data_IF_489283978863
#
_entry.id   IF_489283978863
#
_cell.length_a   1.000
_cell.length_b   1.000
_cell.length_c   1.000
_cell.angle_alpha   90.00
_cell.angle_beta   90.00
_cell.angle_gamma   90.00
#
_symmetry.space_group_name_H-M   'P 1'
#
loop_
_entity.id
_entity.type
_entity.pdbx_description
1 polymer ?
#
# COMPACT_ATOMS: atom_id res chain seq x y z
N UNK A 1 -61.99 55.38 34.69
CA UNK A 1 -60.59 55.02 33.72
C UNK A 1 -60.17 53.99 34.61
N UNK A 2 -60.74 52.75 34.10
CA UNK A 2 -60.37 51.45 35.01
C UNK A 2 -59.04 50.64 33.86
N UNK A 3 -57.80 50.65 34.82
CA UNK A 3 -56.85 49.98 34.35
C UNK A 3 -56.63 48.36 34.62
N UNK A 4 -56.74 47.89 33.57
CA UNK A 4 -56.77 46.52 33.26
C UNK A 4 -55.26 45.91 33.76
N UNK A 5 -55.34 45.43 34.81
CA UNK A 5 -54.13 44.29 34.98
C UNK A 5 -54.42 42.93 34.28
N UNK A 6 -53.31 42.82 33.55
CA UNK A 6 -53.00 41.35 32.47
C UNK A 6 -52.07 40.75 33.34
N UNK A 7 -52.80 39.72 34.17
CA UNK A 7 -52.40 38.32 34.38
C UNK A 7 -51.10 37.99 33.30
N UNK A 8 -50.00 38.47 33.72
CA UNK A 8 -49.00 37.32 33.12
C UNK A 8 -48.53 35.93 33.54
N UNK A 9 -49.61 34.62 32.91
CA UNK A 9 -49.25 33.49 33.73
C UNK A 9 -48.23 33.27 33.06
N UNK A 10 -46.75 33.02 33.91
CA UNK A 10 -45.78 32.14 33.59
C UNK A 10 -45.65 30.68 33.71
N UNK A 11 -46.64 30.03 31.86
CA UNK A 11 -46.34 29.14 32.27
C UNK A 11 -45.10 28.37 32.60
N UNK A 12 -44.90 28.10 33.72
CA UNK A 12 -43.62 26.59 34.55
C UNK A 12 -43.34 26.13 33.24
N UNK A 13 -42.15 26.37 32.40
CA UNK A 13 -42.01 24.81 31.85
C UNK A 13 -41.71 23.79 33.23
N UNK A 14 -42.44 22.55 32.61
CA UNK A 14 -42.17 21.45 33.55
C UNK A 14 -40.16 21.22 33.27
N UNK A 15 -39.13 21.22 34.26
CA UNK A 15 -37.97 20.98 34.73
C UNK A 15 -37.35 19.34 34.14
N UNK A 16 -38.55 18.52 33.47
CA UNK A 16 -38.20 17.69 32.95
C UNK A 16 -37.58 18.05 31.20
N UNK A 17 -38.73 18.94 30.67
CA UNK A 17 -38.35 19.35 29.31
C UNK A 17 -37.48 20.32 29.24
N UNK A 18 -36.47 20.96 30.72
CA UNK A 18 -35.45 21.78 29.96
C UNK A 18 -34.15 21.32 30.07
N UNK A 19 -34.08 19.84 31.07
CA UNK A 19 -33.24 19.08 30.56
C UNK A 19 -32.68 18.21 29.12
N UNK A 20 -34.01 18.11 28.71
CA UNK A 20 -33.80 17.27 27.20
C UNK A 20 -33.50 18.36 25.90
N UNK A 21 -33.77 19.33 26.47
CA UNK A 21 -33.60 20.86 25.58
C UNK A 21 -32.19 20.98 25.73
N UNK A 22 -31.54 21.32 26.71
CA UNK A 22 -29.87 21.24 27.14
C UNK A 22 -29.47 20.55 26.21
N UNK A 23 -29.75 18.87 26.46
CA UNK A 23 -28.83 17.86 25.69
C UNK A 23 -28.91 18.03 24.11
N UNK A 24 -29.98 18.36 24.18
CA UNK A 24 -30.44 18.49 22.09
C UNK A 24 -29.30 19.95 21.42
N UNK A 25 -29.21 20.87 22.52
CA UNK A 25 -27.75 21.95 21.83
C UNK A 25 -27.05 21.57 21.96
N UNK A 26 -26.38 20.67 23.12
CA UNK A 26 -25.58 20.71 23.29
C UNK A 26 -24.81 19.42 22.23
N UNK A 27 -25.69 18.29 21.65
CA UNK A 27 -25.49 17.66 20.28
C UNK A 27 -25.71 18.66 19.37
N UNK A 28 -26.43 19.21 19.21
CA UNK A 28 -26.41 20.51 17.99
C UNK A 28 -24.84 21.20 17.57
N UNK A 29 -24.68 21.39 19.07
CA UNK A 29 -23.07 22.37 19.57
C UNK A 29 -22.18 21.11 18.87
N UNK A 30 -22.02 20.36 19.44
CA UNK A 30 -20.91 18.91 18.86
C UNK A 30 -20.87 19.02 17.37
N UNK A 31 -22.30 18.60 17.14
CA UNK A 31 -22.24 18.58 15.24
C UNK A 31 -21.57 19.55 14.67
N UNK A 32 -21.76 20.82 15.02
CA UNK A 32 -21.53 22.13 14.40
C UNK A 32 -19.87 21.88 14.51
N UNK A 33 -19.04 21.65 15.79
CA UNK A 33 -18.15 21.89 15.64
C UNK A 33 -17.59 20.95 14.82
N UNK A 34 -17.78 19.85 14.90
CA UNK A 34 -17.41 18.32 14.27
C UNK A 34 -17.25 18.71 12.65
N UNK A 35 -18.38 19.16 11.99
CA UNK A 35 -18.70 19.95 10.75
C UNK A 35 -17.48 20.90 10.33
N UNK A 36 -17.24 21.56 11.61
CA UNK A 36 -16.03 22.41 10.84
C UNK A 36 -14.66 22.05 11.15
N UNK A 37 -14.48 21.01 11.14
CA UNK A 37 -13.06 20.05 11.38
C UNK A 37 -12.42 20.50 12.99
N UNK A 38 -13.04 20.97 13.89
CA UNK A 38 -12.75 21.17 15.93
C UNK A 38 -13.72 20.05 15.69
N UNK A 39 -12.74 18.79 15.57
CA UNK A 39 -13.24 17.59 16.45
C UNK A 39 -12.85 17.57 17.86
N UNK A 40 -11.99 18.09 18.01
CA UNK A 40 -11.74 17.70 19.73
C UNK A 40 -12.36 18.53 20.84
N UNK A 41 -13.01 19.93 20.05
CA UNK A 41 -14.16 20.46 21.18
C UNK A 41 -15.36 19.74 20.63
N UNK A 42 -15.92 19.08 19.73
CA UNK A 42 -17.31 18.72 19.36
C UNK A 42 -17.26 17.28 19.95
N UNK A 43 -16.25 16.48 20.10
CA UNK A 43 -16.05 15.21 20.65
C UNK A 43 -16.11 15.20 22.51
N UNK A 44 -15.89 16.27 22.77
CA UNK A 44 -15.42 16.69 24.28
C UNK A 44 -16.87 17.07 25.02
N UNK A 45 -17.68 18.34 23.79
CA UNK A 45 -19.18 18.37 24.43
C UNK A 45 -20.17 16.87 24.30
N UNK A 46 -19.96 16.10 23.27
CA UNK A 46 -20.58 14.58 23.08
C UNK A 46 -20.49 13.75 24.63
N UNK A 47 -18.92 13.83 25.09
CA UNK A 47 -19.08 13.06 26.39
C UNK A 47 -19.50 13.41 27.28
N UNK A 48 -19.80 14.85 27.13
CA UNK A 48 -19.89 15.71 28.41
C UNK A 48 -21.72 15.59 28.36
N UNK A 49 -22.43 15.73 27.13
CA UNK A 49 -23.84 15.11 26.80
C UNK A 49 -24.31 13.65 27.11
N UNK A 50 -23.42 12.89 26.86
CA UNK A 50 -23.47 11.36 27.02
C UNK A 50 -23.72 11.20 28.53
N UNK A 51 -22.94 12.15 29.22
CA UNK A 51 -22.54 12.04 30.75
C UNK A 51 -23.74 12.38 31.80
N UNK A 52 -24.47 13.26 30.92
CA UNK A 52 -25.77 14.32 31.83
C UNK A 52 -27.18 13.51 30.93
N UNK A 53 -27.41 13.00 30.14
CA UNK A 53 -28.67 12.10 29.50
C UNK A 53 -28.67 11.12 30.72
N UNK A 54 -30.23 11.03 30.97
CA UNK A 54 -30.57 9.82 31.99
C UNK A 54 -31.29 9.01 31.33
N UNK A 55 -32.02 8.89 30.30
CA UNK A 55 -32.81 8.35 29.33
C UNK A 55 -31.71 7.36 28.40
N UNK A 56 -32.17 5.71 28.66
CA UNK A 56 -31.33 5.22 28.03
C UNK A 56 -31.07 4.97 26.55
N UNK A 57 -32.44 5.28 25.81
CA UNK A 57 -32.70 5.80 24.15
C UNK A 57 -31.96 6.70 23.58
N UNK A 58 -32.33 7.87 24.20
CA UNK A 58 -31.61 9.28 24.10
C UNK A 58 -30.25 8.81 23.88
N UNK A 59 -29.59 8.68 25.35
CA UNK A 59 -27.79 8.13 25.28
C UNK A 59 -27.48 7.21 24.76
N UNK A 60 -28.09 6.67 24.09
CA UNK A 60 -27.37 5.11 23.31
C UNK A 60 -27.72 6.07 21.62
N UNK A 61 -28.46 7.14 21.50
CA UNK A 61 -28.66 7.63 20.32
C UNK A 61 -27.34 8.74 20.14
N UNK A 62 -26.86 9.17 21.34
CA UNK A 62 -26.08 10.27 21.60
C UNK A 62 -24.46 9.54 21.24
N UNK A 63 -24.48 8.40 21.67
CA UNK A 63 -23.08 7.59 21.90
C UNK A 63 -23.20 6.74 20.14
N UNK A 64 -24.29 6.62 19.24
CA UNK A 64 -23.75 6.20 17.63
C UNK A 64 -23.48 7.51 17.38
N UNK A 65 -24.08 8.73 17.50
CA UNK A 65 -23.80 10.22 17.21
C UNK A 65 -21.74 10.70 17.18
N UNK A 66 -21.19 10.43 18.46
CA UNK A 66 -20.16 10.53 18.88
C UNK A 66 -19.44 9.52 18.28
N UNK A 67 -19.86 7.85 18.23
CA UNK A 67 -19.38 6.95 17.52
C UNK A 67 -19.11 7.27 16.10
N UNK A 68 -19.77 7.89 15.48
CA UNK A 68 -19.37 7.81 13.70
C UNK A 68 -18.49 9.23 13.76
N UNK A 69 -18.67 10.31 14.43
CA UNK A 69 -17.99 11.84 14.43
C UNK A 69 -15.94 11.45 15.01
N UNK A 70 -16.59 10.30 15.87
CA UNK A 70 -14.78 10.02 16.34
C UNK A 70 -13.89 8.71 15.51
N UNK A 71 -14.85 8.10 14.70
CA UNK A 71 -14.11 7.29 13.80
C UNK A 71 -13.59 8.19 12.50
N UNK A 72 -14.85 9.01 12.16
CA UNK A 72 -14.53 9.89 10.91
C UNK A 72 -12.87 11.23 11.31
N UNK A 73 -13.00 11.69 12.43
CA UNK A 73 -11.73 12.24 12.59
C UNK A 73 -10.55 11.24 13.04
N UNK A 74 -10.85 10.03 13.48
CA UNK A 74 -9.88 9.05 13.43
C UNK A 74 -9.33 8.92 12.02
N UNK A 75 -10.06 8.55 11.19
CA UNK A 75 -9.97 8.35 9.42
C UNK A 75 -9.08 9.15 9.37
N UNK A 76 -9.59 10.78 9.29
CA UNK A 76 -8.61 12.03 9.10
C UNK A 76 -7.02 12.02 9.16
N UNK A 77 -7.07 11.57 11.07
CA UNK A 77 -5.81 11.62 11.74
C UNK A 77 -4.98 10.66 11.17
N UNK A 78 -5.69 9.47 10.65
CA UNK A 78 -4.87 8.02 9.49
C UNK A 78 -4.08 8.64 8.53
N UNK A 79 -4.79 9.55 7.97
CA UNK A 79 -5.05 10.41 6.17
C UNK A 79 -3.42 11.33 6.31
N UNK A 80 -3.66 11.79 7.69
CA UNK A 80 -2.66 12.69 8.37
C UNK A 80 -1.46 12.31 8.73
N UNK A 81 -1.53 10.93 9.09
CA UNK A 81 0.00 9.72 9.39
C UNK A 81 -0.04 10.37 11.08
N UNK A 82 -1.08 10.45 11.66
CA UNK A 82 -1.43 10.77 13.41
C UNK A 82 -2.10 9.82 13.62
N UNK A 83 -1.01 8.33 13.38
CA UNK A 83 -1.61 7.06 14.04
C UNK A 83 -1.50 6.51 15.98
N UNK A 84 -0.85 7.42 16.17
CA UNK A 84 -0.86 7.47 17.48
C UNK A 84 -2.34 7.59 18.19
N UNK A 85 -2.65 9.14 17.61
CA UNK A 85 -3.63 10.12 18.05
C UNK A 85 -5.16 8.98 17.38
N UNK A 86 -5.14 8.68 16.20
CA UNK A 86 -6.17 7.95 15.69
C UNK A 86 -5.95 6.73 16.36
N UNK A 87 -5.44 6.05 16.83
CA UNK A 87 -5.58 4.79 17.93
C UNK A 87 -6.07 4.97 19.18
N UNK A 88 -6.06 6.02 19.76
CA UNK A 88 -6.75 6.57 21.18
C UNK A 88 -7.91 7.09 20.50
N UNK A 89 -8.54 7.54 19.74
CA UNK A 89 -9.96 8.32 19.11
C UNK A 89 -10.61 6.23 19.00
N UNK A 90 -10.08 5.97 18.67
CA UNK A 90 -10.60 4.15 18.42
C UNK A 90 -10.56 3.23 20.06
N UNK A 91 -9.64 3.22 20.67
CA UNK A 91 -9.57 3.01 22.17
C UNK A 91 -11.18 3.92 22.94
N UNK A 92 -11.35 5.08 22.45
CA UNK A 92 -12.43 5.97 23.63
C UNK A 92 -13.36 5.48 22.88
N UNK A 93 -13.77 4.85 21.69
CA UNK A 93 -14.82 4.11 21.28
C UNK A 93 -15.53 3.07 21.61
N UNK A 94 -14.12 2.26 21.80
CA UNK A 94 -14.45 1.36 21.89
C UNK A 94 -15.10 1.02 23.67
N UNK A 95 -14.70 2.13 24.49
CA UNK A 95 -15.21 2.15 26.01
C UNK A 95 -16.81 2.25 25.63
N UNK A 96 -17.65 2.19 24.99
CA UNK A 96 -18.73 2.11 24.48
C UNK A 96 -19.24 0.70 24.08
N UNK A 97 -20.35 0.02 24.43
CA UNK A 97 -21.36 -1.05 23.73
C UNK A 97 -21.84 -1.24 22.73
N UNK A 98 -21.88 -1.94 21.32
CA UNK A 98 -21.82 -1.70 20.25
C UNK A 98 -20.88 -1.02 19.07
N UNK A 99 -19.81 -0.76 19.70
CA UNK A 99 -19.03 -0.22 18.75
C UNK A 99 -18.92 -1.37 17.62
N UNK A 100 -18.64 -0.20 16.02
CA UNK A 100 -17.93 -1.63 15.03
C UNK A 100 -16.81 -2.12 15.33
N UNK A 101 -17.06 -3.26 14.61
CA UNK A 101 -15.87 -4.29 14.36
C UNK A 101 -14.75 -4.18 13.58
N UNK A 102 -15.10 -3.07 12.14
CA UNK A 102 -13.76 -2.20 12.23
C UNK A 102 -12.69 -2.15 12.33
N UNK A 103 -13.54 -1.40 13.69
CA UNK A 103 -12.13 -0.74 14.85
C UNK A 103 -11.20 -1.63 14.85
N UNK A 104 -11.04 -2.75 15.31
CA UNK A 104 -10.07 -3.64 15.27
C UNK A 104 -9.07 -3.68 13.93
N UNK A 105 -9.83 -3.88 13.43
CA UNK A 105 -8.75 -3.59 11.95
C UNK A 105 -7.69 -2.36 11.63
N UNK A 106 -8.94 -1.30 12.16
CA UNK A 106 -8.71 -0.02 11.81
C UNK A 106 -7.46 0.47 12.73
N UNK A 107 -7.74 0.08 14.10
CA UNK A 107 -6.23 -0.12 15.03
C UNK A 107 -4.82 -1.02 14.59
N UNK A 108 -5.22 -2.38 13.93
CA UNK A 108 -4.31 -3.05 13.06
C UNK A 108 -3.92 -2.48 12.31
N UNK A 109 -4.30 -1.50 11.72
CA UNK A 109 -3.94 -1.29 10.43
C UNK A 109 -3.01 -0.03 10.90
N UNK A 110 -3.15 0.45 11.94
CA UNK A 110 -2.55 1.96 12.42
C UNK A 110 -1.75 1.55 13.18
N UNK A 111 -0.97 0.37 13.76
CA UNK A 111 -0.18 -0.39 14.57
C UNK A 111 0.96 -0.99 13.64
N UNK A 112 0.28 -1.71 11.85
CA UNK A 112 1.19 -1.59 11.11
C UNK A 112 1.61 -0.20 10.96
N UNK A 113 1.31 1.02 10.53
CA UNK A 113 2.00 1.72 10.35
C UNK A 113 2.94 2.61 10.78
N UNK A 114 2.96 2.04 12.56
CA UNK A 114 4.01 2.60 13.57
C UNK A 114 5.22 1.65 13.72
N UNK A 115 4.85 0.57 12.88
CA UNK A 115 5.78 -0.68 13.03
C UNK A 115 5.92 -1.74 13.79
N UNK A 116 4.57 -1.54 14.31
CA UNK A 116 4.12 -2.76 15.77
C UNK A 116 3.45 -3.94 15.11
N UNK A 117 3.86 -4.98 14.50
CA UNK A 117 3.57 -5.75 13.65
C UNK A 117 3.01 -6.70 14.26
N UNK A 118 3.22 -7.35 15.61
CA UNK A 118 2.51 -7.93 16.46
C UNK A 118 1.34 -7.82 17.19
N UNK A 119 1.46 -5.99 17.94
CA UNK A 119 0.10 -5.74 18.44
C UNK A 119 -1.01 -6.07 16.64
N UNK A 120 -0.40 -5.43 15.48
CA UNK A 120 -1.41 -5.47 14.09
C UNK A 120 -2.09 -6.61 14.12
N UNK A 121 -1.07 -7.58 13.89
CA UNK A 121 -1.79 -9.20 13.89
C UNK A 121 -2.85 -9.27 15.14
N UNK A 122 -2.35 -9.22 16.28
CA UNK A 122 -3.29 -9.53 17.72
C UNK A 122 -4.67 -8.97 17.11
N UNK A 123 -4.68 -7.55 16.70
CA UNK A 123 -5.75 -6.54 16.85
C UNK A 123 -6.39 -7.00 15.28
N UNK A 124 -5.98 -7.70 14.24
CA UNK A 124 -6.47 -8.12 13.05
C UNK A 124 -6.84 -9.20 13.64
N UNK A 125 -6.03 -10.27 14.08
CA UNK A 125 -6.76 -11.61 14.66
C UNK A 125 -7.64 -11.50 14.83
N UNK A 126 -8.34 -10.63 16.25
CA UNK A 126 -9.62 -10.12 16.73
C UNK A 126 -10.88 -10.44 15.74
N UNK A 127 -10.41 -9.73 14.24
CA UNK A 127 -11.29 -8.98 13.66
C UNK A 127 -11.91 -10.22 12.93
N UNK A 128 -10.06 -11.33 12.68
CA UNK A 128 -10.73 -12.26 11.85
C UNK A 128 -11.66 -13.16 13.23
N UNK A 129 -11.32 -13.33 13.95
CA UNK A 129 -12.64 -14.11 14.97
C UNK A 129 -13.92 -13.79 15.16
N UNK A 130 -14.19 -12.36 14.85
CA UNK A 130 -15.92 -11.68 14.74
C UNK A 130 -16.22 -12.17 13.14
N UNK A 131 -15.42 -11.98 12.36
CA UNK A 131 -15.61 -11.13 10.94
C UNK A 131 -15.20 -12.52 9.89
N UNK A 132 -15.35 -13.41 10.46
CA UNK A 132 -14.34 -14.72 9.34
C UNK A 132 -14.93 -14.69 8.21
N UNK A 133 -15.96 -13.88 7.50
CA UNK A 133 -16.17 -13.69 6.41
C UNK A 133 -15.55 -12.82 5.63
N UNK A 134 -14.81 -11.84 6.23
CA UNK A 134 -14.41 -10.98 5.18
C UNK A 134 -12.98 -11.35 4.72
N UNK A 135 -13.47 -11.29 3.33
CA UNK A 135 -11.78 -11.29 2.97
C UNK A 135 -11.11 -9.91 3.18
N UNK A 136 -10.82 -9.53 3.28
CA UNK A 136 -9.94 -7.88 3.67
C UNK A 136 -9.46 -8.39 4.57
N UNK A 137 -9.64 -8.91 5.95
CA UNK A 137 -9.02 -9.79 6.86
C UNK A 137 -7.99 -10.70 6.35
N UNK A 138 -8.23 -11.51 5.92
CA UNK A 138 -7.12 -12.19 5.48
C UNK A 138 -6.07 -11.32 4.65
N UNK A 139 -6.65 -10.73 3.57
CA UNK A 139 -5.70 -9.86 2.99
C UNK A 139 -4.61 -9.06 3.79
N UNK A 140 -5.30 -8.41 4.83
CA UNK A 140 -4.09 -7.53 5.74
C UNK A 140 -3.07 -8.51 6.64
N UNK A 141 -4.00 -9.76 6.72
CA UNK A 141 -2.91 -10.66 7.72
C UNK A 141 -2.05 -11.30 6.86
N UNK A 142 -2.00 -11.04 5.31
CA UNK A 142 -1.23 -11.82 4.11
C UNK A 142 -0.06 -10.82 4.17
N UNK A 143 -0.71 -9.57 3.95
CA UNK A 143 0.24 -8.33 3.64
C UNK A 143 1.04 -8.21 4.15
N UNK A 144 0.77 -8.05 6.04
CA UNK A 144 1.62 -7.89 7.05
C UNK A 144 2.46 -8.99 7.77
N UNK A 145 2.22 -10.34 7.29
CA UNK A 145 3.02 -11.45 7.18
C UNK A 145 3.62 -11.35 6.30
N UNK A 146 3.08 -10.74 4.90
CA UNK A 146 4.43 -10.85 3.93
C UNK A 146 5.71 -9.81 4.03
N UNK A 147 5.04 -8.67 4.56
CA UNK A 147 5.93 -7.57 4.44
C UNK A 147 6.72 -7.12 5.66
N UNK A 148 5.83 -7.55 6.71
CA UNK A 148 7.06 -7.38 8.17
C UNK A 148 7.26 -8.70 8.65
N UNK A 149 6.59 -9.46 8.95
CA UNK A 149 7.05 -10.88 9.46
C UNK A 149 8.04 -11.37 8.56
N UNK A 150 7.80 -11.33 6.74
CA UNK A 150 8.85 -12.15 6.26
C UNK A 150 8.80 -13.65 6.34
N UNK A 151 7.39 -13.90 6.71
CA UNK A 151 6.68 -15.56 6.67
C UNK A 151 6.16 -15.38 4.76
N UNK A 152 6.80 -15.65 4.00
CA UNK A 152 6.10 -16.00 2.96
C UNK A 152 4.93 -17.14 2.90
N UNK A 153 5.26 -17.87 3.64
CA UNK A 153 4.46 -19.21 3.71
C UNK A 153 3.35 -19.22 4.17
N UNK A 154 3.28 -18.27 5.29
CA UNK A 154 1.89 -17.95 6.28
C UNK A 154 1.13 -17.07 5.69
N UNK A 155 1.41 -16.25 4.68
CA UNK A 155 1.48 -15.51 3.63
C UNK A 155 0.43 -16.01 2.53
N UNK A 156 1.13 -16.99 2.03
CA UNK A 156 0.24 -17.39 0.74
C UNK A 156 -1.19 -18.10 1.60
N UNK A 157 -0.93 -18.94 2.67
CA UNK A 157 -2.22 -19.48 3.78
C UNK A 157 -2.89 -18.52 3.58
N UNK A 158 -2.87 -17.05 4.18
CA UNK A 158 -3.50 -16.19 4.22
C UNK A 158 -4.22 -15.63 3.01
N UNK A 159 -3.24 -15.22 1.57
CA UNK A 159 -4.35 -15.00 0.43
C UNK A 159 -5.06 -16.33 -0.16
N UNK A 160 -4.63 -17.64 0.44
CA UNK A 160 -5.71 -18.59 -0.50
C UNK A 160 -6.84 -18.69 0.43
N UNK A 161 -7.10 -18.17 1.72
CA UNK A 161 -8.30 -17.89 2.57
C UNK A 161 -9.11 -16.99 1.66
N UNK A 162 -8.53 -16.21 1.64
CA UNK A 162 -8.92 -14.66 0.87
C UNK A 162 -9.44 -14.97 0.08
N UNK A 163 -9.10 -15.69 -0.84
CA UNK A 163 -9.89 -16.72 -2.55
C UNK A 163 -10.79 -17.03 -2.33
N UNK A 164 -10.89 -17.84 -1.23
CA UNK A 164 -12.29 -18.89 -0.86
C UNK A 164 -13.28 -18.07 -0.44
N UNK A 165 -13.11 -16.82 -0.39
CA UNK A 165 -14.24 -15.57 0.31
C UNK A 165 -14.00 -14.63 -1.20
N UNK A 166 -13.12 -14.86 -1.46
CA UNK A 166 -13.52 -13.89 -2.78
C UNK A 166 -12.56 -14.26 -4.40
N UNK A 167 -13.35 -15.14 -5.08
CA UNK A 167 -12.85 -15.23 -6.32
C UNK A 167 -11.70 -14.66 -7.16
N UNK A 168 -12.53 -13.65 -7.06
CA UNK A 168 -12.52 -12.56 -8.38
C UNK A 168 -11.22 -11.64 -8.04
N UNK A 169 -10.78 -11.81 -7.19
CA UNK A 169 -9.50 -10.61 -6.69
C UNK A 169 -8.09 -11.08 -7.20
N UNK A 170 -7.93 -10.03 -8.59
CA UNK A 170 -7.15 -10.37 -9.50
C UNK A 170 -5.35 -9.81 -8.50
N UNK A 171 -5.88 -9.38 -7.59
CA UNK A 171 -4.66 -8.88 -7.06
C UNK A 171 -3.72 -9.63 -5.93
N UNK A 172 -4.83 -10.47 -5.68
CA UNK A 172 -4.29 -11.59 -4.62
C UNK A 172 -3.89 -13.07 -5.61
N UNK A 173 -4.27 -12.64 -6.84
CA UNK A 173 -3.73 -13.81 -7.90
C UNK A 173 -2.50 -13.92 -8.32
N UNK A 174 -2.27 -12.26 -8.43
CA UNK A 174 -0.99 -12.08 -8.62
C UNK A 174 0.39 -11.78 -7.51
N UNK A 175 -0.27 -11.58 -6.61
CA UNK A 175 0.28 -11.78 -5.23
C UNK A 175 0.64 -13.42 -4.74
N UNK A 176 0.00 -14.31 -5.12
CA UNK A 176 0.19 -15.47 -5.28
C UNK A 176 1.27 -15.71 -6.03
N UNK A 177 0.92 -15.81 -7.34
CA UNK A 177 2.20 -16.11 -8.29
C UNK A 177 3.43 -15.74 -7.79
N UNK A 178 3.79 -14.28 -7.38
CA UNK A 178 4.53 -13.80 -7.17
C UNK A 178 5.12 -14.58 -6.07
N UNK A 179 4.87 -14.61 -4.83
CA UNK A 179 5.20 -15.68 -3.72
C UNK A 179 5.83 -17.09 -3.79
N UNK A 180 4.40 -17.84 -5.00
CA UNK A 180 5.03 -19.11 -5.38
C UNK A 180 6.12 -18.79 -6.02
N UNK A 181 7.02 -17.76 -6.41
CA UNK A 181 8.08 -17.58 -7.73
C UNK A 181 8.90 -17.98 -6.89
N UNK A 182 8.63 -16.67 -5.32
CA UNK A 182 9.97 -16.61 -4.28
C UNK A 182 10.25 -17.29 -3.24
N UNK A 183 9.33 -18.34 -2.94
CA UNK A 183 9.34 -19.34 -2.02
C UNK A 183 9.38 -20.09 -2.23
N UNK A 184 9.18 -21.03 -4.07
CA UNK A 184 9.43 -22.15 -4.13
C UNK A 184 9.94 -22.49 -5.92
N UNK A 185 10.55 -21.51 -6.06
CA UNK A 185 11.16 -21.05 -7.52
C UNK A 185 10.61 -22.14 -8.50
N UNK A 186 11.53 -22.95 -8.72
CA UNK A 186 10.71 -23.75 -10.42
C UNK A 186 9.94 -24.79 -9.99
N UNK A 187 9.96 -25.72 -8.97
CA UNK A 187 9.40 -26.48 -7.78
C UNK A 187 7.55 -26.77 -8.60
N UNK A 188 7.16 -25.56 -8.46
CA UNK A 188 5.45 -24.94 -8.68
C UNK A 188 5.53 -24.15 -10.35
N UNK A 189 6.01 -24.51 -11.07
CA UNK A 189 6.35 -23.71 -12.32
C UNK A 189 4.62 -23.39 -12.54
N UNK A 190 3.62 -24.71 -12.50
CA UNK A 190 2.27 -24.42 -13.45
C UNK A 190 1.21 -24.05 -12.33
N UNK A 191 1.60 -24.15 -11.01
CA UNK A 191 0.79 -22.53 -9.93
C UNK A 191 1.37 -21.57 -10.13
N UNK A 192 1.92 -21.07 -10.23
CA UNK A 192 2.84 -19.81 -10.74
C UNK A 192 2.48 -19.31 -11.53
N UNK A 193 2.23 -19.87 -12.92
CA UNK A 193 1.57 -19.65 -14.47
C UNK A 193 0.20 -19.58 -13.85
N UNK A 194 -0.65 -20.55 -13.51
CA UNK A 194 -2.34 -20.66 -13.47
C UNK A 194 -2.63 -19.50 -12.24
N UNK A 195 -1.90 -19.06 -11.29
CA UNK A 195 -2.34 -17.95 -10.44
C UNK A 195 -2.36 -16.69 -11.48
N UNK A 196 -1.11 -16.60 -12.06
CA UNK A 196 -0.78 -15.38 -12.70
C UNK A 196 -1.88 -15.18 -14.10
N UNK A 197 -1.91 -16.16 -14.72
CA UNK A 197 -2.91 -16.42 -15.75
C UNK A 197 -4.16 -16.27 -15.32
N UNK A 198 -5.18 -16.62 -14.47
CA UNK A 198 -5.95 -16.10 -13.51
C UNK A 198 -5.86 -14.52 -13.23
N UNK A 199 -5.14 -13.92 -12.73
CA UNK A 199 -4.83 -12.50 -12.80
C UNK A 199 -5.11 -11.89 -13.83
N UNK A 200 -4.91 -12.38 -14.73
CA UNK A 200 -4.86 -11.50 -16.17
C UNK A 200 -6.39 -11.95 -16.74
N UNK A 201 -6.39 -13.27 -16.80
CA UNK A 201 -8.17 -13.37 -16.90
C UNK A 201 -9.19 -11.94 -16.11
N UNK A 202 -8.89 -12.03 -15.47
CA UNK A 202 -9.98 -11.05 -14.17
C UNK A 202 -9.19 -9.53 -14.87
N UNK A 203 -8.24 -9.19 -15.02
CA UNK A 203 -7.24 -7.91 -15.14
C UNK A 203 -6.35 -7.66 -16.61
N UNK A 204 -7.39 -7.83 -17.56
CA UNK A 204 -6.09 -8.51 -18.95
C UNK A 204 -5.24 -6.74 -19.63
N UNK A 205 -5.78 -5.99 -18.94
CA UNK A 205 -5.00 -4.33 -19.13
C UNK A 205 -4.49 -3.76 -17.79
N UNK A 206 -3.91 -4.65 -16.61
CA UNK A 206 -3.56 -3.98 -15.50
C UNK A 206 -1.76 -4.63 -16.08
N UNK A 207 -1.66 -3.44 -16.04
CA UNK A 207 0.49 -3.20 -16.53
C UNK A 207 1.12 -4.39 -15.56
N UNK A 208 1.11 -4.12 -14.35
CA UNK A 208 1.79 -5.30 -13.82
C UNK A 208 1.59 -6.46 -13.69
N UNK A 209 0.23 -7.08 -13.64
CA UNK A 209 -0.25 -8.40 -14.16
C UNK A 209 0.28 -9.27 -15.41
N UNK A 210 0.61 -8.12 -16.48
CA UNK A 210 1.06 -7.94 -17.75
C UNK A 210 2.29 -8.47 -17.79
N UNK A 211 3.16 -7.64 -17.05
CA UNK A 211 4.67 -7.89 -16.63
C UNK A 211 4.96 -9.35 -15.92
N UNK A 212 4.47 -9.52 -14.93
CA UNK A 212 4.58 -10.96 -13.79
C UNK A 212 4.52 -11.77 -14.48
N UNK A 213 3.26 -12.14 -15.45
CA UNK A 213 2.89 -12.90 -16.50
C UNK A 213 3.94 -13.18 -17.74
N UNK A 214 4.34 -12.34 -18.65
CA UNK A 214 5.53 -11.91 -19.08
C UNK A 214 6.61 -13.15 -18.95
N UNK A 215 7.02 -12.32 -17.80
CA UNK A 215 8.37 -12.45 -16.73
C UNK A 215 8.18 -14.19 -16.29
N UNK A 216 7.53 -14.58 -15.76
CA UNK A 216 7.18 -15.98 -15.45
C UNK A 216 7.02 -16.58 -16.67
N UNK A 217 6.31 -16.75 -17.77
CA UNK A 217 6.30 -17.51 -18.91
C UNK A 217 7.86 -17.62 -19.36
N UNK A 218 8.75 -16.18 -19.31
CA UNK A 218 10.18 -16.33 -19.75
C UNK A 218 10.88 -16.89 -19.12
N UNK A 219 10.79 -16.57 -17.89
CA UNK A 219 11.79 -17.64 -16.50
C UNK A 219 11.64 -19.30 -17.11
N UNK A 220 10.46 -19.66 -17.60
CA UNK A 220 9.94 -21.10 -17.45
C UNK A 220 10.04 -21.59 -19.28
N UNK A 221 10.82 -20.54 -19.94
CA UNK A 221 10.92 -20.73 -21.64
C UNK A 221 10.01 -20.82 -22.63
N UNK A 222 8.77 -20.54 -22.27
CA UNK A 222 7.66 -20.37 -22.53
C UNK A 222 7.79 -18.79 -23.81
N UNK A 223 8.71 -19.20 -24.77
CA UNK A 223 9.60 -17.69 -25.43
C UNK A 223 8.08 -17.24 -26.33
N UNK A 224 7.68 -17.91 -27.18
CA UNK A 224 6.57 -17.44 -27.84
C UNK A 224 4.94 -16.72 -26.86
N UNK A 225 4.88 -17.21 -26.09
CA UNK A 225 3.59 -16.57 -25.46
C UNK A 225 4.52 -15.58 -24.05
N UNK A 226 5.70 -15.38 -23.86
CA UNK A 226 6.35 -14.46 -23.17
C UNK A 226 6.72 -13.22 -24.11
N UNK A 227 6.96 -13.21 -25.13
CA UNK A 227 7.01 -12.27 -26.05
C UNK A 227 5.71 -11.45 -26.35
N UNK A 228 4.74 -12.21 -26.88
CA UNK A 228 3.35 -11.75 -26.82
C UNK A 228 3.07 -10.69 -25.92
N UNK A 229 2.84 -11.56 -24.25
CA UNK A 229 3.13 -10.53 -23.10
C UNK A 229 3.95 -9.42 -22.89
N UNK A 230 5.19 -9.70 -23.18
CA UNK A 230 6.04 -8.19 -23.62
C UNK A 230 5.48 -7.43 -24.46
N UNK A 231 5.26 -7.92 -26.03
CA UNK A 231 4.67 -6.77 -26.35
C UNK A 231 3.19 -6.08 -26.02
N UNK A 232 2.41 -6.76 -25.95
CA UNK A 232 1.41 -6.11 -25.05
C UNK A 232 2.03 -5.24 -23.71
N UNK A 233 2.83 -5.49 -23.07
CA UNK A 233 3.82 -4.36 -22.17
C UNK A 233 3.78 -3.14 -22.78
N UNK A 234 4.53 -3.04 -24.07
CA UNK A 234 4.96 -1.91 -24.85
C UNK A 234 3.90 -1.03 -24.96
N UNK A 235 2.60 -1.36 -25.25
CA UNK A 235 1.33 -1.08 -25.35
C UNK A 235 0.47 -0.26 -24.41
N UNK A 236 0.71 -1.11 -22.98
CA UNK A 236 0.51 -0.50 -21.59
C UNK A 236 1.28 0.70 -20.81
N UNK A 237 1.75 1.53 -21.58
CA UNK A 237 2.52 2.76 -20.84
C UNK A 237 3.41 1.86 -19.60
N UNK A 238 4.74 1.16 -20.63
CA UNK A 238 5.94 0.47 -19.77
C UNK A 238 6.76 1.74 -18.74
N UNK A 239 7.03 1.53 -17.76
CA UNK A 239 7.69 2.51 -16.63
C UNK A 239 9.26 1.39 -17.17
N UNK A 240 10.56 2.65 -16.76
CA UNK A 240 11.99 2.19 -17.21
C UNK A 240 12.34 0.63 -16.53
N UNK A 241 11.48 0.79 -15.27
CA UNK A 241 11.64 -0.76 -14.98
C UNK A 241 11.35 -2.38 -15.48
N UNK A 242 10.17 -1.83 -16.52
CA UNK A 242 9.37 -2.53 -17.11
C UNK A 242 10.22 -3.09 -18.64
N UNK A 243 11.04 -1.93 -18.96
CA UNK A 243 11.59 -1.85 -20.12
C UNK A 243 13.17 -2.64 -19.48
N UNK A 244 13.48 -2.48 -18.88
CA UNK A 244 14.70 -3.04 -18.04
C UNK A 244 14.47 -4.77 -18.51
N UNK A 245 13.18 -5.29 -17.54
CA UNK A 245 12.79 -6.62 -17.06
C UNK A 245 12.78 -7.47 -18.62
N UNK A 246 12.58 -6.56 -19.88
CA UNK A 246 12.49 -6.83 -20.93
C UNK A 246 13.43 -6.95 -21.33
N UNK A 247 14.52 -5.99 -21.64
CA UNK A 247 15.90 -6.05 -21.84
C UNK A 247 17.01 -7.22 -21.16
N UNK A 248 16.50 -7.90 -20.15
CA UNK A 248 17.01 -8.76 -19.60
C UNK A 248 16.37 -10.13 -19.96
N UNK A 249 15.42 -10.19 -19.93
CA UNK A 249 14.61 -11.26 -20.56
C UNK A 249 15.14 -11.62 -22.39
N UNK A 250 15.14 -10.30 -22.76
CA UNK A 250 15.67 -10.53 -24.02
C UNK A 250 17.35 -11.35 -24.45
N UNK A 251 18.31 -10.80 -23.23
CA UNK A 251 19.48 -11.18 -23.01
C UNK A 251 19.30 -12.63 -22.50
N UNK A 252 18.46 -13.02 -21.89
CA UNK A 252 18.92 -14.76 -21.72
C UNK A 252 18.89 -15.63 -22.55
N UNK A 253 17.49 -15.17 -23.55
CA UNK A 253 17.43 -15.65 -24.56
C UNK A 253 18.13 -15.09 -25.77
N UNK A 254 19.32 -14.82 -25.75
CA UNK A 254 20.64 -14.49 -26.62
C UNK A 254 20.09 -13.46 -27.49
N UNK A 255 19.29 -12.35 -27.65
CA UNK A 255 18.54 -11.60 -28.04
C UNK A 255 19.41 -10.38 -27.84
N UNK A 256 21.27 -10.23 -27.70
CA UNK A 256 22.00 -9.82 -27.37
C UNK A 256 21.55 -8.01 -28.05
N UNK A 257 21.72 -7.84 -29.04
CA UNK A 257 21.24 -6.76 -29.85
C UNK A 257 20.06 -5.69 -29.51
N UNK A 258 19.12 -6.42 -28.78
CA UNK A 258 17.58 -6.11 -28.81
C UNK A 258 17.86 -5.93 -27.39
N UNK A 259 18.33 -6.67 -26.13
CA UNK A 259 18.37 -6.64 -24.94
C UNK A 259 18.73 -5.42 -24.52
N UNK A 260 20.41 -5.17 -24.94
CA UNK A 260 20.88 -4.51 -25.08
C UNK A 260 20.40 -2.38 -24.91
N UNK A 261 19.63 -2.43 -25.69
CA UNK A 261 18.73 -1.75 -25.52
C UNK A 261 18.02 -1.16 -25.04
N UNK A 262 17.46 -2.17 -24.34
CA UNK A 262 16.58 -2.12 -23.02
C UNK A 262 17.07 -1.76 -22.18
N UNK A 263 18.19 -2.46 -21.78
CA UNK A 263 19.34 -2.54 -20.32
C UNK A 263 19.65 -1.10 -19.99
N UNK A 264 19.40 -0.02 -20.83
CA UNK A 264 20.18 1.12 -20.58
C UNK A 264 19.07 1.79 -19.64
N UNK A 265 17.70 1.11 -19.75
CA UNK A 265 16.46 2.50 -19.27
C UNK A 265 16.76 1.90 -17.53
N UNK A 266 17.83 1.15 -17.06
CA UNK A 266 18.11 0.99 -15.70
C UNK A 266 19.17 2.11 -14.68
N UNK A 267 19.11 2.78 -15.99
CA UNK A 267 20.00 4.50 -15.48
C UNK A 267 19.13 5.51 -15.63
N UNK A 268 18.06 4.97 -15.18
CA UNK A 268 16.76 6.88 -14.99
C UNK A 268 16.82 6.93 -13.67
N UNK A 269 16.33 8.04 -12.96
CA UNK A 269 16.88 8.79 -12.43
C UNK A 269 15.76 8.08 -11.08
N UNK A 270 14.99 6.96 -11.27
CA UNK A 270 14.20 6.33 -10.33
C UNK A 270 14.75 5.32 -9.98
N UNK A 271 15.59 4.78 -10.87
CA UNK A 271 16.06 3.12 -10.37
C UNK A 271 17.25 3.30 -9.51
N UNK A 272 18.00 4.76 -9.22
CA UNK A 272 19.78 5.04 -9.12
C UNK A 272 19.61 4.80 -7.41
N UNK A 273 18.28 4.91 -6.83
CA UNK A 273 18.51 4.64 -5.54
C UNK A 273 18.84 2.83 -5.29
N UNK A 274 19.20 1.99 -5.87
CA UNK A 274 19.44 0.51 -5.94
C UNK A 274 21.02 0.49 -6.05
N UNK A 275 21.89 1.45 -6.88
CA UNK A 275 23.12 1.17 -7.39
C UNK A 275 24.14 1.59 -6.21
N UNK A 276 25.04 0.59 -6.38
CA UNK A 276 26.07 0.54 -5.51
C UNK A 276 27.15 2.50 -5.18
N UNK A 277 26.90 2.73 -6.71
CA UNK A 277 27.88 3.78 -6.11
C UNK A 277 26.29 4.91 -7.38
N UNK A 278 25.65 5.84 -6.29
CA UNK A 278 24.52 6.50 -7.31
C UNK A 278 25.64 7.61 -7.69
N UNK A 279 26.29 8.33 -6.70
CA UNK A 279 27.38 9.45 -7.29
C UNK A 279 28.20 9.48 -8.52
N UNK A 280 28.65 8.59 -8.81
CA UNK A 280 28.89 8.38 -10.34
C UNK A 280 27.89 8.16 -11.02
N UNK A 281 26.99 7.86 -11.36
CA UNK A 281 26.07 7.85 -12.28
C UNK A 281 25.16 9.44 -12.28
N UNK A 282 25.56 10.38 -11.56
CA UNK A 282 25.19 11.55 -11.17
C UNK A 282 26.40 12.66 -11.63
N UNK A 283 27.26 12.22 -12.00
CA UNK A 283 28.47 12.73 -13.23
C UNK A 283 27.79 13.81 -14.16
N UNK A 284 28.23 15.42 -14.58
CA UNK A 284 27.75 15.54 -15.42
C UNK A 284 28.50 15.26 -16.48
N UNK A 285 29.62 14.19 -16.88
CA UNK A 285 30.22 13.67 -17.49
C UNK A 285 29.57 13.03 -18.71
N UNK A 286 30.03 12.72 -19.53
CA UNK A 286 29.09 12.28 -20.63
C UNK A 286 29.50 10.36 -20.68
N UNK A 287 28.37 9.56 -20.31
CA UNK A 287 28.16 8.46 -20.70
C UNK A 287 28.96 7.76 -22.46
N UNK A 288 29.69 7.16 -22.09
CA UNK A 288 29.84 6.47 -23.48
C UNK A 288 28.69 5.64 -24.33
N UNK A 289 27.89 5.58 -25.13
CA UNK A 289 27.10 4.88 -25.62
C UNK A 289 27.52 4.46 -26.97
N UNK A 290 28.64 4.51 -27.67
CA UNK A 290 29.38 4.01 -28.72
C UNK A 290 28.93 4.81 -30.04
N UNK A 291 27.75 5.93 -29.60
CA UNK A 291 27.39 7.43 -30.88
C UNK A 291 28.65 8.13 -30.84
N UNK A 292 29.98 7.90 -30.22
CA UNK A 292 31.08 8.94 -30.52
C UNK A 292 32.18 8.25 -30.26
N UNK A 293 33.57 8.74 -31.07
CA UNK A 293 34.63 8.24 -30.58
C UNK A 293 35.40 8.75 -29.43
N UNK A 294 36.12 7.36 -29.04
CA UNK A 294 36.90 7.85 -27.54
C UNK A 294 38.08 7.84 -27.90
N UNK A 295 39.15 7.68 -28.71
CA UNK A 295 40.19 7.49 -29.22
C UNK A 295 40.77 8.51 -28.20
N UNK A 296 40.79 9.65 -28.27
CA UNK A 296 42.01 10.52 -27.23
C UNK A 296 41.14 10.72 -26.20
N UNK A 297 39.85 10.34 -25.82
CA UNK A 297 39.05 10.31 -24.00
C UNK A 297 39.83 9.16 -23.57
N UNK A 298 39.96 10.04 -21.84
CA UNK A 298 40.06 9.19 -20.95
C UNK A 298 38.89 8.92 -20.22
N UNK A 299 38.62 7.28 -20.54
CA UNK A 299 37.59 6.45 -19.80
C UNK A 299 37.49 6.11 -18.32
N UNK A 300 36.51 6.02 -17.63
CA UNK A 300 36.50 5.68 -16.35
C UNK A 300 35.10 4.68 -16.41
N UNK A 301 36.02 3.52 -16.20
CA UNK A 301 35.14 2.08 -16.39
C UNK A 301 34.86 1.95 -14.26
N UNK A 302 33.26 1.71 -14.42
CA UNK A 302 32.90 1.37 -12.75
C UNK A 302 32.21 0.21 -13.11
N UNK A 303 32.03 -0.57 -11.96
CA UNK A 303 31.25 -1.78 -11.59
C UNK A 303 29.93 -1.29 -10.83
N UNK A 304 28.71 -1.97 -11.39
CA UNK A 304 27.39 -1.51 -11.02
C UNK A 304 27.14 -2.40 -9.76
N UNK A 305 27.28 -4.30 -9.86
CA UNK A 305 26.86 -4.86 -9.76
C UNK A 305 27.88 -6.40 -9.54
N UNK A 306 27.60 -6.92 -8.44
CA UNK A 306 28.25 -7.75 -8.60
C UNK A 306 30.26 -8.52 -8.71
N UNK A 307 30.60 -9.32 -7.50
CA UNK A 307 32.31 -8.90 -7.92
C UNK A 307 32.02 -10.56 -9.49
N UNK A 308 30.72 -11.41 -9.36
CA UNK A 308 30.71 -12.14 -10.52
C UNK A 308 31.03 -11.41 -12.52
N UNK A 309 29.81 -10.63 -11.96
CA UNK A 309 30.05 -9.95 -13.38
C UNK A 309 31.30 -8.63 -13.77
N UNK A 310 31.65 -7.97 -12.69
CA UNK A 310 32.55 -7.48 -12.95
C UNK A 310 34.29 -8.10 -13.37
N UNK A 311 34.19 -9.22 -12.56
CA UNK A 311 35.66 -10.18 -12.99
C UNK A 311 35.12 -10.65 -14.89
N UNK A 312 34.15 -11.13 -15.14
CA UNK A 312 33.37 -11.27 -16.40
C UNK A 312 33.86 -10.21 -17.30
N UNK A 313 33.21 -9.26 -17.37
CA UNK A 313 33.86 -8.26 -17.65
C UNK A 313 35.10 -7.43 -17.88
N UNK A 314 36.18 -7.57 -16.72
CA UNK A 314 37.65 -7.23 -16.87
C UNK A 314 38.11 -7.57 -17.77
N UNK A 315 37.98 -8.45 -18.46
CA UNK A 315 38.87 -8.96 -19.87
C UNK A 315 38.49 -8.24 -21.27
N UNK A 316 37.49 -7.54 -20.92
CA UNK A 316 37.02 -6.22 -22.30
C UNK A 316 37.87 -5.22 -21.93
N UNK A 317 38.71 -5.01 -21.07
CA UNK A 317 39.62 -3.87 -20.61
C UNK A 317 40.33 -3.85 -21.53
N UNK A 318 41.21 -4.39 -22.04
CA UNK A 318 42.02 -4.36 -22.81
C UNK A 318 41.82 -4.09 -24.20
N UNK A 319 40.91 -4.35 -24.68
CA UNK A 319 40.05 -4.25 -26.06
C UNK A 319 40.04 -2.22 -26.02
N UNK A 320 39.32 -2.32 -24.59
CA UNK A 320 38.92 -1.11 -24.50
C UNK A 320 40.26 -0.10 -24.42
N UNK A 321 41.30 -0.33 -24.02
CA UNK A 321 42.27 0.52 -24.16
C UNK A 321 42.91 0.78 -25.31
N UNK A 322 42.34 -0.74 -26.21
CA UNK A 322 42.74 0.15 -27.82
C UNK A 322 41.91 0.99 -28.09
N UNK A 323 41.12 1.13 -28.14
CA UNK A 323 40.08 2.36 -28.40
C UNK A 323 40.26 3.72 -27.81
N UNK A 324 40.77 3.84 -26.55
CA UNK A 324 40.82 5.18 -26.07
C UNK A 324 42.10 5.45 -25.61
N UNK A 325 42.54 7.02 -24.89
CA UNK A 325 43.55 7.10 -24.62
C UNK A 325 44.21 6.64 -23.40
N UNK A 326 43.29 6.22 -22.60
CA UNK A 326 43.38 5.95 -21.06
C UNK A 326 42.31 5.51 -20.47
N UNK A 327 42.63 4.20 -19.72
CA UNK A 327 40.80 3.47 -18.96
C UNK A 327 41.74 3.67 -17.29
N UNK A 328 40.85 4.00 -16.84
CA UNK A 328 40.84 3.97 -15.41
C UNK A 328 39.77 3.31 -14.60
N UNK A 329 39.64 2.14 -13.33
CA UNK A 329 38.78 1.44 -13.17
C UNK A 329 38.34 2.09 -11.61
N UNK A 330 37.12 1.30 -11.26
CA UNK A 330 36.64 2.22 -10.31
C UNK A 330 35.74 0.97 -9.73
#
# INVERSE_FOLDING_TARGET
>A
MQVSKRLVVRKEIPMDNSRDLISSMDVAMAEYYCKNNNYDRGLEIYREAISSITDEAERNCVINQYINQAINYAQKLNLDKKYIEAIEQYRNIMKYSGFPINIYKNIGLCMKSIGNADLAIKFLKRFEEISPDKEDVYVYLADLTYTDIKDNRKAIEYYEKALEKNPNNFSIYNMLGHLYSTCYQDKYKDKQIEYLTKAYELAPNNRIVVKNLAYVLGKFDEVQKADEFYAKLMYLSPTHSDLHAYGAYLVRHQRFAEGFKFLQHRFQKEDLNNVAFPQLLTTKKKKWNIKFDIKDKRILVHFEQGFGDSIMFVRFIDELKKMCKEVSLV
#
